data_IF_564896337162
#
_entry.id   IF_564896337162
#
_cell.length_a   1.000
_cell.length_b   1.000
_cell.length_c   1.000
_cell.angle_alpha   90.00
_cell.angle_beta   90.00
_cell.angle_gamma   90.00
#
_symmetry.space_group_name_H-M   'P 1'
#
loop_
_entity.id
_entity.type
_entity.pdbx_description
1 polymer ?
#
# COMPACT_ATOMS: atom_id res chain seq x y z
N UNK A 1 -17.18 8.85 -18.34
CA UNK A 1 -17.88 10.02 -17.97
C UNK A 1 -17.83 10.95 -16.94
N UNK A 2 -17.84 12.21 -16.91
CA UNK A 2 -18.12 13.79 -15.74
C UNK A 2 -18.53 12.89 -14.82
N UNK A 3 -17.50 13.16 -13.82
CA UNK A 3 -17.85 12.92 -12.19
C UNK A 3 -19.54 13.41 -11.77
N UNK A 4 -20.03 14.66 -12.32
CA UNK A 4 -21.28 15.36 -12.46
C UNK A 4 -22.07 14.39 -12.65
N UNK A 5 -22.32 13.89 -13.35
CA UNK A 5 -23.40 12.70 -13.99
C UNK A 5 -23.39 11.42 -13.26
N UNK A 6 -22.65 11.39 -12.12
CA UNK A 6 -22.30 9.95 -11.36
C UNK A 6 -23.68 10.00 -10.41
N UNK A 7 -24.80 8.82 -10.98
CA UNK A 7 -25.64 8.20 -10.06
C UNK A 7 -27.06 8.95 -10.97
N UNK A 8 -26.73 9.70 -11.97
CA UNK A 8 -27.89 10.52 -12.49
C UNK A 8 -28.38 9.68 -13.80
N UNK A 9 -29.79 9.71 -14.33
CA UNK A 9 -30.26 8.98 -15.23
C UNK A 9 -30.22 9.70 -16.32
N UNK A 10 -29.54 9.32 -17.51
CA UNK A 10 -29.01 9.90 -18.79
C UNK A 10 -30.03 9.25 -20.07
N UNK A 11 -30.22 9.72 -20.92
CA UNK A 11 -30.68 9.37 -21.99
C UNK A 11 -29.21 8.93 -23.35
N UNK A 12 -29.70 7.97 -24.26
CA UNK A 12 -28.58 7.45 -24.60
C UNK A 12 -29.42 6.99 -25.71
N UNK A 13 -28.80 7.86 -27.14
CA UNK A 13 -29.14 7.72 -28.50
C UNK A 13 -27.77 6.70 -29.05
N UNK A 14 -27.98 5.68 -29.21
CA UNK A 14 -26.71 4.88 -29.86
C UNK A 14 -27.46 4.73 -31.43
N UNK A 15 -26.20 5.40 -31.92
CA UNK A 15 -25.97 5.16 -33.79
C UNK A 15 -25.28 3.82 -34.04
N UNK A 16 -25.00 4.09 -35.50
CA UNK A 16 -23.84 2.62 -35.92
C UNK A 16 -22.83 2.71 -35.53
N UNK A 17 -22.08 4.12 -35.48
CA UNK A 17 -20.74 4.43 -35.24
C UNK A 17 -20.44 5.08 -34.06
N UNK A 18 -21.56 5.54 -33.26
CA UNK A 18 -20.78 6.18 -32.35
C UNK A 18 -22.25 6.16 -31.13
N UNK A 19 -22.21 6.63 -29.82
CA UNK A 19 -23.28 6.93 -29.22
C UNK A 19 -23.11 7.86 -28.58
N UNK A 20 -24.21 8.74 -28.15
CA UNK A 20 -24.62 9.74 -28.26
C UNK A 20 -24.95 10.21 -26.58
N UNK A 21 -24.92 10.77 -25.36
CA UNK A 21 -25.04 10.16 -23.96
C UNK A 21 -25.43 11.92 -23.90
N UNK A 22 -27.33 12.17 -23.69
CA UNK A 22 -28.00 13.53 -22.79
C UNK A 22 -28.23 13.08 -21.94
N UNK A 23 -28.23 14.68 -20.94
CA UNK A 23 -29.01 14.85 -19.78
C UNK A 23 -30.54 15.16 -20.35
N UNK A 24 -31.37 14.62 -18.96
CA UNK A 24 -32.62 14.57 -18.91
C UNK A 24 -33.12 16.33 -19.71
N UNK A 25 -32.34 17.16 -19.46
CA UNK A 25 -32.81 18.42 -20.18
C UNK A 25 -32.71 18.37 -21.80
N UNK A 26 -32.13 17.54 -22.35
CA UNK A 26 -31.86 17.12 -23.81
C UNK A 26 -30.39 17.91 -24.06
N UNK A 27 -29.32 18.14 -23.41
CA UNK A 27 -28.12 19.33 -23.65
C UNK A 27 -27.41 17.89 -23.99
N UNK A 28 -26.44 17.55 -24.84
CA UNK A 28 -25.18 16.59 -25.55
C UNK A 28 -24.16 16.73 -24.15
N UNK A 29 -24.18 15.65 -23.21
CA UNK A 29 -22.88 15.45 -22.37
C UNK A 29 -21.33 15.05 -23.36
N UNK A 30 -21.54 13.40 -23.97
CA UNK A 30 -20.71 12.84 -24.35
C UNK A 30 -20.88 12.18 -25.68
N UNK A 31 -20.25 12.19 -26.83
CA UNK A 31 -20.09 10.95 -27.84
C UNK A 31 -19.01 10.09 -27.28
N UNK A 32 -19.43 9.05 -27.08
CA UNK A 32 -18.42 7.27 -27.52
C UNK A 32 -18.71 6.92 -28.54
N UNK A 33 -17.09 6.30 -29.28
CA UNK A 33 -16.89 5.26 -30.26
C UNK A 33 -17.56 4.07 -29.70
N UNK A 34 -18.46 3.47 -30.46
CA UNK A 34 -19.55 2.38 -30.54
C UNK A 34 -18.47 1.40 -30.36
N UNK A 35 -17.97 0.24 -29.23
CA UNK A 35 -17.22 -1.06 -29.23
C UNK A 35 -18.23 -1.85 -29.75
N UNK A 36 -17.92 -2.85 -30.88
CA UNK A 36 -18.62 -3.80 -30.88
C UNK A 36 -18.12 -5.41 -30.38
N UNK A 37 -17.16 -5.01 -29.45
CA UNK A 37 -16.70 -6.17 -28.82
C UNK A 37 -17.02 -6.48 -27.46
N UNK A 38 -17.99 -7.59 -26.84
CA UNK A 38 -18.38 -7.64 -26.05
C UNK A 38 -17.21 -7.55 -24.73
N UNK A 39 -18.05 -7.20 -23.76
CA UNK A 39 -17.30 -6.74 -22.47
C UNK A 39 -15.89 -5.62 -22.74
N UNK A 40 -15.95 -4.83 -23.77
CA UNK A 40 -15.00 -4.03 -24.29
C UNK A 40 -15.26 -2.56 -22.94
N UNK A 41 -14.10 -1.73 -22.81
CA UNK A 41 -14.09 -1.01 -22.08
C UNK A 41 -13.90 0.45 -22.27
N UNK A 42 -15.27 1.64 -23.14
CA UNK A 42 -14.00 2.76 -23.77
C UNK A 42 -14.14 3.96 -22.83
N UNK A 43 -13.17 3.71 -22.13
CA UNK A 43 -12.70 5.47 -21.28
C UNK A 43 -12.11 6.22 -22.06
N UNK A 44 -12.01 7.27 -21.66
CA UNK A 44 -11.96 8.85 -22.32
C UNK A 44 -11.22 9.54 -21.11
N UNK A 45 -10.15 9.75 -21.72
CA UNK A 45 -9.32 10.08 -20.86
C UNK A 45 -9.67 11.63 -20.28
N UNK A 46 -9.94 12.37 -20.95
CA UNK A 46 -10.65 13.63 -20.69
C UNK A 46 -11.86 13.88 -19.76
N UNK A 47 -13.04 12.74 -19.62
CA UNK A 47 -13.60 12.50 -18.24
C UNK A 47 -12.71 11.91 -17.06
N UNK A 48 -11.67 11.72 -17.00
CA UNK A 48 -10.27 10.94 -15.55
C UNK A 48 -10.69 12.52 -15.12
N UNK A 49 -11.48 12.22 -13.75
CA UNK A 49 -11.02 13.26 -12.36
C UNK A 49 -9.77 13.27 -11.93
N UNK A 50 -8.90 15.25 -11.88
CA UNK A 50 -7.76 15.26 -11.34
C UNK A 50 -7.00 14.19 -10.97
N UNK A 51 -7.85 14.10 -9.88
CA UNK A 51 -7.38 13.05 -8.48
C UNK A 51 -6.93 11.71 -9.46
N UNK A 52 -7.43 10.92 -9.80
CA UNK A 52 -7.67 10.18 -10.95
C UNK A 52 -6.66 10.05 -12.06
N UNK A 53 -6.24 10.99 -12.46
CA UNK A 53 -5.49 11.09 -14.06
C UNK A 53 -4.10 10.01 -13.88
N UNK A 54 -3.35 10.49 -12.02
CA UNK A 54 -2.51 9.46 -12.30
C UNK A 54 -2.32 8.26 -12.34
N UNK A 55 -3.64 7.44 -11.91
CA UNK A 55 -4.32 6.06 -12.31
C UNK A 55 -3.73 5.53 -13.74
N UNK A 56 -4.31 6.78 -14.42
CA UNK A 56 -4.05 6.17 -16.19
C UNK A 56 -2.79 5.93 -16.31
N UNK A 57 -1.92 6.34 -15.81
CA UNK A 57 0.19 6.00 -16.33
C UNK A 57 0.66 5.41 -15.68
N UNK A 58 -0.40 4.83 -14.68
CA UNK A 58 0.29 3.29 -14.00
C UNK A 58 0.88 2.45 -14.87
N UNK A 59 2.38 2.20 -15.30
CA UNK A 59 2.36 1.34 -16.50
C UNK A 59 3.67 0.82 -15.63
N UNK A 60 4.52 -0.45 -15.84
CA UNK A 60 5.45 -0.86 -15.57
C UNK A 60 6.72 0.04 -15.66
N UNK A 61 7.12 0.71 -16.97
CA UNK A 61 8.18 1.55 -16.88
C UNK A 61 7.89 2.96 -16.17
N UNK A 62 6.69 3.68 -16.29
CA UNK A 62 6.43 4.59 -14.92
C UNK A 62 7.05 4.04 -13.90
N UNK A 63 6.95 2.61 -13.48
CA UNK A 63 7.45 2.65 -11.68
C UNK A 63 8.81 2.36 -11.64
N UNK A 64 9.39 1.69 -13.05
CA UNK A 64 10.85 1.95 -12.99
C UNK A 64 11.29 3.03 -13.29
N UNK A 65 11.11 4.04 -13.74
CA UNK A 65 11.77 5.23 -13.98
C UNK A 65 11.74 6.41 -12.50
N UNK A 66 10.07 5.94 -11.83
CA UNK A 66 10.96 6.51 -10.43
C UNK A 66 11.58 5.71 -9.59
N UNK A 67 11.47 4.85 -9.31
CA UNK A 67 12.37 3.87 -8.49
C UNK A 67 13.95 4.24 -9.31
N UNK A 68 14.09 4.50 -10.70
CA UNK A 68 15.60 4.97 -10.73
C UNK A 68 15.95 5.98 -10.46
N UNK A 69 15.13 6.94 -10.22
CA UNK A 69 15.58 8.31 -9.99
C UNK A 69 15.73 8.01 -8.26
N UNK A 70 14.98 7.28 -7.76
CA UNK A 70 15.55 7.28 -5.92
C UNK A 70 17.09 6.35 -5.96
N UNK A 71 17.10 5.09 -7.02
CA UNK A 71 18.79 4.61 -6.68
C UNK A 71 18.04 3.23 -7.06
N UNK A 72 19.37 2.93 -7.54
CA UNK A 72 19.55 1.22 -8.09
C UNK A 72 18.72 0.19 -7.32
N UNK A 73 19.09 0.16 -6.05
CA UNK A 73 18.14 -1.23 -5.42
C UNK A 73 16.81 -0.44 -5.16
N UNK A 74 16.38 0.40 -4.88
CA UNK A 74 14.85 0.58 -5.17
C UNK A 74 14.06 0.33 -6.40
N UNK A 75 14.73 0.40 -7.48
CA UNK A 75 14.90 -0.21 -8.59
C UNK A 75 14.52 -1.75 -8.74
N UNK A 76 15.98 -2.16 -8.48
CA UNK A 76 15.93 -3.66 -8.43
C UNK A 76 14.78 -4.48 -7.60
N UNK A 77 14.40 -3.39 -6.34
CA UNK A 77 13.26 -4.23 -5.48
C UNK A 77 12.09 -4.05 -6.45
N UNK A 78 11.35 -3.30 -7.19
CA UNK A 78 10.63 -2.69 -7.56
C UNK A 78 10.16 -3.66 -8.51
N UNK A 79 11.39 -3.91 -9.73
CA UNK A 79 11.25 -4.95 -10.42
C UNK A 79 11.19 -6.44 -9.92
N UNK A 80 11.87 -6.89 -8.46
CA UNK A 80 11.34 -8.34 -7.75
C UNK A 80 9.89 -8.23 -7.40
N UNK A 81 9.30 -7.09 -7.13
CA UNK A 81 7.75 -7.11 -6.69
C UNK A 81 7.10 -7.44 -7.87
N UNK A 82 7.15 -6.55 -8.80
CA UNK A 82 6.56 -6.40 -10.08
C UNK A 82 6.40 -8.06 -10.45
N UNK A 83 7.56 -8.90 -10.67
CA UNK A 83 7.83 -10.53 -11.08
C UNK A 83 7.04 -11.50 -10.15
N UNK A 84 6.94 -10.82 -8.79
CA UNK A 84 6.24 -11.80 -7.82
C UNK A 84 4.65 -12.31 -8.60
N UNK A 85 3.89 -11.53 -9.35
CA UNK A 85 2.51 -11.24 -9.81
C UNK A 85 2.96 -12.22 -11.65
N UNK A 86 1.87 -12.70 -12.03
CA UNK A 86 1.51 -13.19 -13.26
C UNK A 86 1.12 -12.03 -13.68
N UNK A 87 0.47 -10.80 -13.22
CA UNK A 87 0.05 -9.44 -14.25
C UNK A 87 0.51 -8.36 -13.28
N UNK A 88 1.20 -7.75 -13.77
CA UNK A 88 1.68 -6.78 -13.26
C UNK A 88 0.76 -5.39 -12.50
N UNK A 89 -0.07 -5.32 -13.03
CA UNK A 89 -1.38 -4.45 -12.57
C UNK A 89 -1.86 -4.74 -11.20
N UNK A 90 -1.26 -5.90 -10.82
CA UNK A 90 -2.00 -6.13 -9.08
C UNK A 90 -0.37 -5.81 -8.13
N UNK A 91 0.23 -5.24 -9.17
CA UNK A 91 1.97 -4.64 -8.01
C UNK A 91 1.87 -3.51 -7.97
N UNK A 92 0.98 -2.56 -8.59
CA UNK A 92 1.28 -1.69 -9.20
C UNK A 92 1.17 -0.37 -7.48
N UNK A 93 0.04 -1.08 -6.94
CA UNK A 93 -0.84 -0.36 -5.64
C UNK A 93 0.71 -0.54 -4.51
N UNK A 94 1.10 -1.43 -4.75
CA UNK A 94 2.32 -2.02 -3.64
C UNK A 94 3.54 -1.09 -3.71
N UNK A 95 4.29 -1.22 -5.60
CA UNK A 95 4.79 -0.26 -5.97
C UNK A 95 4.95 1.33 -5.35
N UNK A 96 3.53 1.91 -5.81
CA UNK A 96 3.43 3.32 -5.59
C UNK A 96 2.91 3.32 -3.86
N UNK A 97 2.77 2.54 -2.98
CA UNK A 97 3.10 2.66 -1.66
C UNK A 97 4.54 2.75 -1.46
N UNK A 98 5.14 1.85 -2.03
CA UNK A 98 6.99 1.87 -1.92
C UNK A 98 7.31 3.54 -2.14
N UNK A 99 7.05 3.72 -2.73
CA UNK A 99 7.59 4.89 -3.74
C UNK A 99 7.22 6.28 -3.09
N UNK A 100 6.06 6.23 -2.27
CA UNK A 100 5.41 7.17 -1.71
C UNK A 100 6.44 7.37 0.03
N UNK A 101 7.31 6.42 0.30
CA UNK A 101 7.87 6.74 1.29
C UNK A 101 9.07 7.49 1.50
N UNK A 102 9.47 7.50 -0.05
CA UNK A 102 10.61 8.21 -0.37
C UNK A 102 10.50 10.08 -0.20
N UNK A 103 8.79 9.91 -0.13
CA UNK A 103 8.72 11.35 0.29
C UNK A 103 8.20 11.92 1.77
N UNK A 104 8.15 10.45 2.59
CA UNK A 104 7.73 10.61 3.81
C UNK A 104 9.12 11.07 4.48
N UNK A 105 10.05 9.74 4.48
CA UNK A 105 11.10 9.40 4.74
C UNK A 105 12.52 9.94 4.58
N UNK A 106 12.88 10.45 3.38
CA UNK A 106 13.67 10.80 2.42
C UNK A 106 14.14 9.83 1.53
N UNK A 107 14.32 10.25 -0.09
CA UNK A 107 14.84 8.92 -1.07
C UNK A 107 16.30 8.21 -0.59
N UNK A 108 16.57 8.46 0.25
CA UNK A 108 18.09 7.93 0.59
C UNK A 108 17.99 6.99 1.93
N UNK A 109 17.07 7.33 2.83
CA UNK A 109 17.38 6.12 3.92
C UNK A 109 16.04 4.82 2.91
N UNK A 110 14.81 5.19 2.25
CA UNK A 110 14.31 4.46 1.61
C UNK A 110 15.48 3.32 0.95
N UNK A 111 16.32 3.59 -0.10
CA UNK A 111 17.04 3.76 -0.80
C UNK A 111 18.29 2.39 -0.05
N UNK A 112 18.58 3.14 1.67
CA UNK A 112 19.37 2.37 2.09
C UNK A 112 18.06 0.91 2.79
N UNK A 113 17.14 1.39 3.35
CA UNK A 113 16.44 0.12 3.39
C UNK A 113 16.02 -1.16 2.08
N UNK A 114 15.61 -0.10 0.77
CA UNK A 114 15.42 -1.10 -0.53
C UNK A 114 16.82 -2.05 -0.37
N UNK A 115 18.13 -1.76 0.03
CA UNK A 115 19.72 -2.59 -0.47
C UNK A 115 19.33 -3.60 0.88
N UNK A 116 19.21 -3.22 1.53
CA UNK A 116 18.82 -4.45 3.06
C UNK A 116 17.68 -5.72 2.84
N UNK A 117 16.38 -5.04 1.83
CA UNK A 117 15.51 -6.01 1.66
C UNK A 117 15.79 -6.46 0.38
N UNK A 118 16.82 -6.10 -0.29
CA UNK A 118 17.30 -7.63 -1.55
C UNK A 118 18.35 -8.09 -1.20
N UNK A 119 19.64 -7.38 0.01
CA UNK A 119 20.08 -8.55 0.80
C UNK A 119 19.59 -9.58 1.21
N UNK A 120 18.81 -9.20 2.20
CA UNK A 120 17.89 -10.38 2.69
C UNK A 120 16.62 -11.12 2.11
N UNK A 121 16.83 -10.67 0.46
CA UNK A 121 15.67 -11.50 -0.31
C UNK A 121 13.69 -11.29 0.27
N UNK A 122 13.79 -10.32 0.77
CA UNK A 122 12.80 -9.78 1.25
C UNK A 122 12.06 -8.85 0.47
N UNK A 123 11.73 -8.85 -0.89
CA UNK A 123 11.39 -7.53 -1.58
C UNK A 123 9.70 -7.58 -1.41
N UNK A 124 9.14 -7.07 -0.61
CA UNK A 124 7.80 -7.03 -0.24
C UNK A 124 7.32 -5.18 0.24
N UNK A 125 5.95 -5.03 -0.27
CA UNK A 125 5.85 -3.53 0.45
C UNK A 125 5.75 -3.91 2.39
N UNK A 126 5.38 -4.61 2.74
CA UNK A 126 5.20 -4.99 4.78
C UNK A 126 6.76 -4.80 5.00
N UNK A 127 7.33 -5.44 4.71
CA UNK A 127 8.80 -5.49 5.38
C UNK A 127 9.26 -4.12 4.96
N UNK A 128 9.16 -3.16 3.83
CA UNK A 128 9.46 -1.87 3.87
C UNK A 128 8.58 -1.03 4.54
N UNK A 129 7.44 -1.18 4.69
CA UNK A 129 6.19 0.06 5.48
C UNK A 129 7.04 -0.62 7.07
N UNK A 130 7.35 -1.43 7.16
CA UNK A 130 7.85 -2.19 8.74
C UNK A 130 9.11 -1.30 9.02
N UNK A 131 9.98 -1.60 8.16
CA UNK A 131 11.54 -1.55 8.24
C UNK A 131 11.79 0.49 8.23
N UNK A 132 11.23 0.98 7.46
CA UNK A 132 11.80 2.46 7.14
C UNK A 132 11.81 3.38 8.18
N UNK A 133 11.03 3.19 9.25
CA UNK A 133 11.15 4.39 10.02
C UNK A 133 12.74 4.10 10.95
N UNK A 134 13.28 2.71 10.85
CA UNK A 134 14.47 2.97 11.69
C UNK A 134 15.57 3.55 11.01
N UNK A 135 15.20 3.41 9.49
CA UNK A 135 16.72 4.25 8.58
C UNK A 135 16.14 6.09 8.38
N UNK A 136 15.02 6.33 8.99
CA UNK A 136 15.28 7.87 8.98
C UNK A 136 15.94 8.44 10.21
N UNK A 137 16.60 7.71 11.34
CA UNK A 137 17.12 8.12 12.32
C UNK A 137 18.70 7.88 11.80
N UNK A 138 19.34 9.12 11.25
CA UNK A 138 20.72 9.12 10.69
C UNK A 138 21.40 7.58 11.94
N UNK A 139 21.91 6.79 10.59
CA UNK A 139 23.06 5.43 11.23
C UNK A 139 24.23 6.27 12.16
N UNK A 140 24.19 6.47 13.04
CA UNK A 140 25.54 6.71 14.09
C UNK A 140 26.58 5.41 13.88
N UNK A 141 27.77 5.24 12.90
CA UNK A 141 28.38 4.50 12.58
C UNK A 141 28.98 3.92 14.34
N UNK A 142 28.64 2.70 14.61
CA UNK A 142 29.50 2.23 15.33
C UNK A 142 29.57 0.49 15.00
N UNK A 143 30.65 -0.15 15.12
CA UNK A 143 30.98 -1.34 15.20
C UNK A 143 31.20 -2.35 16.21
N UNK A 144 30.64 -3.61 15.38
CA UNK A 144 30.90 -5.02 16.21
C UNK A 144 31.08 -5.36 17.30
N UNK A 145 31.03 -6.07 18.95
CA UNK A 145 31.33 -6.71 19.47
C UNK A 145 30.51 -7.42 20.88
N UNK A 146 30.46 -8.68 20.88
CA UNK A 146 29.44 -9.24 21.84
C UNK A 146 29.83 -9.06 23.51
N UNK A 147 29.05 -9.08 24.48
CA UNK A 147 29.09 -9.60 25.61
C UNK A 147 27.92 -9.33 26.62
N UNK A 148 27.34 -10.47 27.10
CA UNK A 148 25.93 -10.25 27.78
C UNK A 148 25.73 -9.34 29.43
N UNK A 149 25.27 -9.44 30.23
CA UNK A 149 23.45 -9.17 30.14
C UNK A 149 24.00 -8.32 31.05
N UNK A 150 23.01 -7.16 31.22
CA UNK A 150 22.87 -6.43 32.74
C UNK A 150 21.16 -6.10 33.00
N UNK A 151 20.32 -7.02 33.72
CA UNK A 151 19.24 -6.37 34.08
C UNK A 151 19.29 -4.77 34.17
N UNK A 152 18.80 -3.92 33.95
CA UNK A 152 17.24 -3.55 34.66
C UNK A 152 16.02 -1.96 33.56
N UNK A 153 15.07 -2.37 33.74
CA UNK A 153 14.45 -1.56 32.69
C UNK A 153 13.73 -0.47 33.04
N UNK A 154 14.24 0.90 31.98
CA UNK A 154 13.50 1.57 31.97
C UNK A 154 13.10 2.28 30.51
N UNK A 155 12.50 1.57 30.13
CA UNK A 155 11.79 1.99 28.63
C UNK A 155 10.44 2.93 29.12
N UNK A 156 10.21 3.85 28.85
CA UNK A 156 9.39 4.86 28.29
C UNK A 156 9.00 4.58 26.66
N UNK A 157 8.09 3.94 26.60
CA UNK A 157 6.70 4.05 25.36
C UNK A 157 5.38 4.02 25.49
N UNK A 158 5.09 5.13 24.51
CA UNK A 158 3.72 5.66 24.32
C UNK A 158 2.52 4.84 23.49
N UNK A 159 1.50 3.83 24.36
CA UNK A 159 0.35 4.06 23.19
C UNK A 159 0.25 2.42 23.17
N UNK A 160 -1.01 2.10 23.34
CA UNK A 160 -2.00 0.46 23.22
C UNK A 160 -1.69 -0.43 24.00
N UNK A 161 -2.65 -1.07 24.62
CA UNK A 161 -3.21 -1.71 25.22
C UNK A 161 -1.65 -2.51 25.88
N UNK A 162 -1.86 -2.22 26.92
CA UNK A 162 -1.04 -2.83 28.43
C UNK A 162 -2.58 -4.05 29.13
N UNK A 163 -2.65 -4.95 28.11
CA UNK A 163 -2.99 -6.08 29.32
C UNK A 163 -2.54 -6.34 30.47
N UNK A 164 -2.81 -7.07 31.96
CA UNK A 164 -2.09 -7.10 32.82
C UNK A 164 -1.47 -8.98 32.79
N UNK A 165 -0.40 -8.67 31.95
CA UNK A 165 -0.15 -10.08 31.84
C UNK A 165 -0.03 -10.80 32.88
N UNK A 166 -0.19 -10.64 34.16
CA UNK A 166 -0.40 -11.68 35.70
C UNK A 166 -1.28 -11.74 35.69
N UNK A 167 -2.38 -11.67 34.40
CA UNK A 167 -4.17 -12.26 34.71
C UNK A 167 -3.69 -13.65 34.21
N UNK A 168 -3.20 -13.68 33.23
CA UNK A 168 -3.11 -14.85 32.28
C UNK A 168 -1.94 -15.86 32.56
N UNK A 169 -1.21 -15.49 34.05
CA UNK A 169 -0.15 -16.43 34.65
C UNK A 169 -0.73 -17.75 35.08
N UNK A 170 -0.29 -18.47 34.77
CA UNK A 170 -0.66 -20.37 35.06
C UNK A 170 -1.16 -20.65 36.21
N UNK A 171 -0.21 -19.88 37.28
CA UNK A 171 -0.64 -19.58 38.35
C UNK A 171 -1.97 -18.97 39.10
N UNK A 172 -2.64 -18.29 38.83
CA UNK A 172 -3.90 -17.59 38.60
C UNK A 172 -4.86 -18.10 38.19
N UNK A 173 -5.00 -18.76 36.44
CA UNK A 173 -5.50 -19.39 36.10
C UNK A 173 -5.78 -20.84 37.06
N UNK A 174 -5.18 -21.60 37.59
CA UNK A 174 -4.59 -23.01 38.48
C UNK A 174 -5.84 -22.25 39.59
N UNK A 175 -5.00 -21.20 40.34
CA UNK A 175 -6.28 -20.50 41.67
C UNK A 175 -7.53 -20.40 41.61
N UNK A 176 -7.79 -20.51 40.25
CA UNK A 176 -9.35 -19.96 39.54
C UNK A 176 -10.19 -20.93 40.08
N UNK A 177 -9.64 -22.20 38.70
CA UNK A 177 -10.23 -23.52 39.03
C UNK A 177 -10.28 -23.62 40.41
N UNK A 178 -9.27 -24.08 41.54
CA UNK A 178 -9.98 -23.99 42.73
C UNK A 178 -10.79 -23.58 43.27
N UNK A 179 -10.53 -22.55 43.12
CA UNK A 179 -11.77 -21.51 43.57
C UNK A 179 -13.44 -21.78 43.30
N UNK A 180 -13.48 -21.83 41.88
CA UNK A 180 -14.58 -22.14 41.70
C UNK A 180 -15.37 -23.81 41.26
N UNK A 181 -14.61 -24.71 41.93
CA UNK A 181 -14.53 -26.10 42.47
C UNK A 181 -14.85 -26.46 44.13
N UNK A 182 -15.18 -24.82 44.53
CA UNK A 182 -15.48 -25.28 45.95
C UNK A 182 -16.48 -24.42 45.91
N UNK A 183 -17.73 -24.00 45.31
CA UNK A 183 -18.75 -23.01 45.39
C UNK A 183 -20.14 -24.02 44.97
N UNK A 184 -19.82 -25.39 45.04
CA UNK A 184 -20.92 -26.32 44.95
C UNK A 184 -21.13 -27.12 45.74
N UNK A 185 -21.14 -26.82 47.00
CA UNK A 185 -21.83 -27.29 48.46
C UNK A 185 -23.23 -26.52 49.16
#
# INVERSE_FOLDING_TARGET
MPRKYLRQELEIRAGEKEIYVYNKQGDLIRTHKRSYTPKDWVIIPSDMPAEYKDYGYWTVPYFQQKASAIGPSTRALIDAVIRKYAYPVQSFRSCFGILRYAEKYSPEALERCCKDAVLAGKCNYSYICNTISTYHKEPSQSTTSQSKPNEDAAIAVSGTYKDDDSKYSLKNLLKRQETEAGHEE
#
